data_IF_079885025759
#
_entry.id   IF_079885025759
#
_cell.length_a   1.000
_cell.length_b   1.000
_cell.length_c   1.000
_cell.angle_alpha   90.00
_cell.angle_beta   90.00
_cell.angle_gamma   90.00
#
_symmetry.space_group_name_H-M   'P 1'
#
loop_
_entity.id
_entity.type
_entity.pdbx_description
1 polymer ?
#
# COMPACT_ATOMS: atom_id res chain seq x y z
N UNK A 1 -10.25 12.72 -2.19
CA UNK A 1 -10.07 11.61 -2.26
C UNK A 1 -8.81 11.10 -1.78
N UNK A 2 -9.41 10.45 -0.45
CA UNK A 2 -8.17 9.93 0.85
C UNK A 2 -7.12 8.72 -0.24
N UNK A 3 -6.07 8.77 0.62
CA UNK A 3 -5.24 7.75 -0.14
C UNK A 3 -5.66 6.30 -0.06
N UNK A 4 -6.25 5.64 0.92
CA UNK A 4 -6.82 4.76 0.42
C UNK A 4 -7.81 4.06 -0.79
N UNK A 5 -8.73 5.45 -1.08
CA UNK A 5 -9.54 5.83 -2.55
C UNK A 5 -8.54 5.61 -3.24
N UNK A 6 -7.72 6.32 -3.58
CA UNK A 6 -6.93 6.23 -4.41
C UNK A 6 -5.80 4.95 -4.78
N UNK A 7 -5.70 4.18 -3.79
CA UNK A 7 -4.91 2.89 -3.85
C UNK A 7 -6.32 1.52 -3.95
N UNK A 8 -7.10 1.87 -3.98
CA UNK A 8 -7.95 1.03 -4.32
C UNK A 8 -8.51 1.36 -5.80
N UNK A 9 -8.88 2.68 -6.71
CA UNK A 9 -8.61 2.45 -7.85
C UNK A 9 -7.68 2.54 -8.59
N UNK A 10 -6.40 2.56 -7.88
CA UNK A 10 -5.23 2.09 -8.66
C UNK A 10 -5.43 0.29 -8.35
N UNK A 11 -5.34 -0.69 -7.57
CA UNK A 11 -5.94 -2.06 -7.76
C UNK A 11 -6.90 -2.10 -8.73
N UNK A 12 -8.12 -1.76 -8.59
CA UNK A 12 -9.10 -1.84 -9.57
C UNK A 12 -8.70 -1.43 -11.19
N UNK A 13 -7.59 -0.74 -11.35
CA UNK A 13 -7.41 0.19 -12.36
C UNK A 13 -7.21 -1.41 -14.13
N UNK A 14 -7.89 -1.63 -14.94
CA UNK A 14 -7.76 -2.37 -15.65
C UNK A 14 -7.01 -2.42 -16.81
N UNK A 15 -5.11 -2.54 -16.32
CA UNK A 15 -3.86 -2.18 -17.06
C UNK A 15 -3.95 -2.67 -18.61
N UNK A 16 -4.63 -3.70 -18.26
CA UNK A 16 -4.91 -4.90 -19.93
C UNK A 16 -5.46 -4.07 -20.68
N UNK A 17 -6.57 -3.40 -20.19
CA UNK A 17 -7.58 -2.83 -21.12
C UNK A 17 -6.91 -0.96 -21.74
N UNK A 18 -6.32 -0.87 -20.86
CA UNK A 18 -5.74 0.46 -20.83
C UNK A 18 -4.44 -0.09 -22.51
N UNK A 19 -3.46 -1.03 -22.21
CA UNK A 19 -2.71 -1.53 -22.98
C UNK A 19 -3.10 -1.98 -24.09
N UNK A 20 -4.17 -2.96 -24.39
CA UNK A 20 -4.83 -2.90 -25.70
C UNK A 20 -5.39 -1.52 -26.62
N UNK A 21 -5.72 -0.53 -25.96
CA UNK A 21 -6.40 0.07 -27.14
C UNK A 21 -5.05 0.23 -27.74
N UNK A 22 -5.65 0.34 -29.22
CA UNK A 22 -4.20 0.60 -30.10
C UNK A 22 -3.80 1.57 -30.43
N UNK A 23 -4.32 3.28 -29.62
CA UNK A 23 -3.53 4.57 -29.47
C UNK A 23 -3.02 4.83 -28.00
N UNK A 24 -3.05 3.58 -27.37
CA UNK A 24 -2.58 4.25 -25.87
C UNK A 24 -1.19 4.72 -26.22
N UNK A 25 -0.51 5.81 -26.28
CA UNK A 25 0.76 6.47 -26.26
C UNK A 25 1.87 5.56 -24.97
N UNK A 26 2.50 5.66 -25.35
CA UNK A 26 3.66 4.86 -24.63
C UNK A 26 3.69 5.65 -23.20
N UNK A 27 4.07 7.18 -23.23
CA UNK A 27 3.79 8.46 -23.19
C UNK A 27 2.81 8.03 -21.41
N UNK A 28 1.55 7.67 -21.74
CA UNK A 28 0.26 7.29 -20.98
C UNK A 28 0.54 6.37 -20.13
N UNK A 29 0.81 5.13 -20.58
CA UNK A 29 1.26 4.03 -19.68
C UNK A 29 2.59 4.62 -18.93
N UNK A 30 3.61 5.38 -19.25
CA UNK A 30 4.42 5.45 -18.31
C UNK A 30 4.11 6.14 -17.23
N UNK A 31 3.09 7.74 -17.70
CA UNK A 31 2.41 8.57 -16.85
C UNK A 31 1.66 7.44 -15.39
N UNK A 32 0.93 6.46 -15.81
CA UNK A 32 0.50 5.05 -14.95
C UNK A 32 1.18 4.23 -14.11
N UNK A 33 2.58 3.86 -14.64
CA UNK A 33 3.49 3.41 -13.80
C UNK A 33 3.74 4.44 -12.61
N UNK A 34 4.33 5.98 -13.16
CA UNK A 34 4.65 6.58 -12.12
C UNK A 34 3.88 6.90 -11.35
N UNK A 35 2.56 7.35 -11.26
CA UNK A 35 1.04 7.36 -10.60
C UNK A 35 1.11 5.91 -9.37
N UNK A 36 1.19 4.80 -9.82
CA UNK A 36 1.55 3.48 -9.25
C UNK A 36 2.13 3.21 -8.40
N UNK A 37 3.71 3.78 -8.45
CA UNK A 37 4.60 3.81 -8.07
C UNK A 37 5.07 5.16 -6.76
N UNK A 38 3.90 5.87 -7.19
CA UNK A 38 4.03 7.31 -6.11
C UNK A 38 2.97 6.90 -5.21
N UNK A 39 2.05 6.09 -5.20
CA UNK A 39 0.77 5.57 -4.76
C UNK A 39 1.52 4.45 -3.90
N UNK A 40 2.64 3.58 -4.37
CA UNK A 40 3.22 2.18 -3.68
C UNK A 40 4.06 2.96 -2.50
N UNK A 41 4.63 4.27 -3.10
CA UNK A 41 5.80 4.69 -1.80
C UNK A 41 5.04 4.81 -1.03
N UNK A 42 3.95 5.77 -1.21
CA UNK A 42 3.40 6.49 -0.03
C UNK A 42 2.62 5.80 1.05
N UNK A 43 1.92 4.63 0.29
CA UNK A 43 1.47 3.37 1.02
C UNK A 43 2.34 2.29 2.05
N UNK A 44 3.34 2.32 1.23
CA UNK A 44 4.81 2.08 2.06
C UNK A 44 4.93 2.51 3.36
N UNK A 45 5.37 4.36 2.88
CA UNK A 45 5.66 4.90 4.35
C UNK A 45 4.44 4.88 5.04
N UNK A 46 3.19 5.12 4.86
CA UNK A 46 2.46 5.23 5.94
C UNK A 46 2.08 3.23 6.59
N UNK A 47 2.21 2.44 5.94
CA UNK A 47 2.16 1.29 6.94
C UNK A 47 3.34 1.29 7.40
N UNK A 48 4.92 1.54 7.67
CA UNK A 48 5.81 2.08 8.12
C UNK A 48 5.32 3.13 9.53
N UNK A 49 4.79 3.84 9.36
CA UNK A 49 4.13 4.62 10.27
C UNK A 49 3.51 4.03 11.27
N UNK A 50 2.41 3.29 10.92
CA UNK A 50 1.66 2.83 11.55
C UNK A 50 2.13 1.63 12.60
N UNK A 51 3.05 0.49 11.77
CA UNK A 51 4.24 -0.53 12.13
C UNK A 51 4.27 0.27 13.62
N UNK A 52 5.03 1.35 13.86
CA UNK A 52 5.78 2.35 14.39
C UNK A 52 4.64 2.79 15.49
N UNK A 53 3.76 2.75 15.48
CA UNK A 53 2.88 3.23 16.51
C UNK A 53 2.55 2.45 17.35
N UNK A 54 2.06 0.92 16.40
CA UNK A 54 1.77 -0.02 17.27
C UNK A 54 2.88 -0.74 17.99
N UNK A 55 4.09 -0.67 17.64
CA UNK A 55 5.15 -0.61 18.85
C UNK A 55 5.14 0.14 20.01
N UNK A 56 4.97 1.35 19.32
CA UNK A 56 4.84 2.02 20.94
C UNK A 56 3.55 1.54 22.12
N UNK A 57 2.43 1.50 21.22
CA UNK A 57 1.04 0.21 22.08
C UNK A 57 1.63 -0.37 22.48
N UNK A 58 2.31 -1.71 22.02
CA UNK A 58 2.77 -2.41 22.27
C UNK A 58 3.83 -2.49 23.71
N UNK A 59 4.46 -1.57 23.35
CA UNK A 59 5.53 -1.18 24.71
C UNK A 59 4.45 -0.74 26.30
N UNK A 60 3.68 -0.16 25.80
CA UNK A 60 2.74 0.48 26.97
C UNK A 60 1.91 -0.93 27.57
N UNK A 61 1.40 -1.57 26.64
CA UNK A 61 0.95 -2.93 27.27
C UNK A 61 2.06 -3.55 28.24
N UNK A 62 2.86 -3.48 27.66
CA UNK A 62 4.50 -4.57 27.89
C UNK A 62 4.79 -3.96 29.38
N UNK A 63 4.78 -2.38 29.60
CA UNK A 63 5.43 -2.02 30.75
C UNK A 63 3.94 -1.77 32.17
N UNK A 64 2.15 -2.33 31.13
CA UNK A 64 1.86 -2.49 32.27
C UNK A 64 1.66 -3.71 32.43
N UNK A 65 2.12 -5.28 32.14
CA UNK A 65 2.23 -6.03 32.46
C UNK A 65 3.64 -6.47 33.36
N UNK A 66 4.81 -5.81 32.82
CA UNK A 66 5.90 -5.74 33.74
C UNK A 66 5.83 -5.26 35.72
N UNK A 67 4.41 -4.38 35.21
CA UNK A 67 4.13 -3.73 37.08
C UNK A 67 3.46 -4.37 37.68
N UNK A 68 2.81 -5.71 36.98
CA UNK A 68 1.65 -6.53 37.52
C UNK A 68 0.26 -5.32 37.56
N UNK A 69 0.19 -4.81 36.59
CA UNK A 69 -0.76 -3.99 36.43
C UNK A 69 -2.02 -4.35 35.30
N UNK A 70 -3.16 -4.38 35.34
CA UNK A 70 -4.22 -4.22 34.41
C UNK A 70 -3.89 -3.12 32.95
N UNK A 71 -3.99 -4.01 32.37
CA UNK A 71 -4.10 -3.83 30.90
C UNK A 71 -5.31 -3.03 30.57
N UNK A 72 -5.32 -0.79 30.37
CA UNK A 72 -6.13 -0.88 30.68
C UNK A 72 -7.50 -0.92 28.98
N UNK A 73 -8.56 -1.38 29.37
CA UNK A 73 -9.95 -1.64 27.94
C UNK A 73 -9.41 -0.73 26.82
N UNK A 74 -9.25 0.20 26.64
CA UNK A 74 -9.07 1.35 26.01
C UNK A 74 -8.02 1.35 24.74
N UNK A 75 -6.73 0.98 26.01
CA UNK A 75 -5.33 0.74 25.14
C UNK A 75 -5.36 -0.70 24.45
N UNK A 76 -6.11 -1.76 25.21
CA UNK A 76 -6.34 -3.09 24.41
C UNK A 76 -7.13 -2.61 22.95
N UNK A 77 -7.81 -2.12 23.27
CA UNK A 77 -8.91 -1.95 22.04
C UNK A 77 -8.34 -0.77 20.71
N UNK A 78 -7.55 0.19 21.65
CA UNK A 78 -6.38 0.26 20.05
C UNK A 78 -5.30 -0.13 19.31
N UNK A 79 -4.61 -0.94 20.38
CA UNK A 79 -4.24 -2.24 20.00
C UNK A 79 -4.69 -3.09 18.92
N UNK A 80 -5.58 -3.58 18.67
CA UNK A 80 -6.34 -4.39 18.12
C UNK A 80 -6.62 -4.06 17.06
N UNK A 81 -7.10 -2.38 17.35
CA UNK A 81 -8.31 -1.71 15.96
C UNK A 81 -6.59 -1.38 15.21
N UNK A 82 -5.39 -1.00 15.92
CA UNK A 82 -4.06 -0.75 14.63
C UNK A 82 -3.17 -2.22 14.33
N UNK A 83 -4.00 -3.28 14.58
CA UNK A 83 -3.39 -4.40 14.36
C UNK A 83 -4.44 -4.95 13.00
N UNK A 84 -5.05 -4.56 13.16
CA UNK A 84 -6.34 -4.73 12.42
C UNK A 84 -6.15 -3.54 10.84
N UNK A 85 -5.70 -2.54 11.38
CA UNK A 85 -5.44 -1.19 10.22
C UNK A 85 -3.42 -1.65 9.31
N UNK A 86 -3.54 -2.10 9.98
CA UNK A 86 -1.71 -3.03 9.64
C UNK A 86 -1.83 -3.95 8.21
N UNK A 87 -3.03 -4.66 8.78
CA UNK A 87 -3.47 -6.11 8.14
C UNK A 87 -4.27 -5.51 6.97
N UNK A 88 -5.08 -4.35 6.96
CA UNK A 88 -5.49 -3.92 5.68
C UNK A 88 -4.42 -3.40 4.79
N UNK A 89 -3.35 -2.75 5.58
CA UNK A 89 -2.66 -1.77 4.60
C UNK A 89 -1.69 -2.58 3.95
N UNK A 90 -1.04 -4.05 4.86
CA UNK A 90 0.03 -4.94 3.93
C UNK A 90 -1.40 -5.48 3.08
N UNK A 91 -2.12 -5.63 3.24
CA UNK A 91 -2.75 -6.47 1.82
C UNK A 91 -3.17 -5.34 0.87
N UNK A 92 -3.22 -4.03 1.17
CA UNK A 92 -3.40 -3.12 0.27
C UNK A 92 -2.15 -2.59 -0.93
N UNK A 93 -0.57 -2.85 0.14
CA UNK A 93 0.62 -2.98 -0.36
C UNK A 93 0.64 -4.14 -1.53
N UNK A 94 0.70 -5.09 -1.12
CA UNK A 94 0.89 -6.64 -1.60
C UNK A 94 0.08 -6.56 -3.13
N UNK A 95 -0.98 -5.67 -3.58
CA UNK A 95 -1.80 -5.77 -4.39
C UNK A 95 -1.82 -4.61 -5.12
N UNK A 96 -1.08 -3.77 -4.50
CA UNK A 96 -0.29 -2.39 -5.26
C UNK A 96 0.79 -2.95 -5.80
N UNK A 97 1.50 -2.91 -5.57
CA UNK A 97 3.39 -3.79 -6.01
C UNK A 97 2.77 -4.60 -6.90
N UNK A 98 2.33 -6.11 -6.91
CA UNK A 98 1.52 -6.67 -7.97
C UNK A 98 0.93 -5.92 -9.08
N UNK A 99 -0.09 -4.98 -9.71
CA UNK A 99 -0.48 -4.26 -9.95
C UNK A 99 0.92 -3.28 -10.02
N UNK A 100 1.87 -2.40 -10.06
CA UNK A 100 3.07 -1.69 -10.45
C UNK A 100 4.06 -2.56 -11.13
N UNK A 101 4.19 -4.32 -10.81
CA UNK A 101 4.72 -4.99 -11.56
C UNK A 101 4.25 -5.32 -13.20
N UNK A 102 3.15 -5.36 -12.95
CA UNK A 102 2.07 -5.83 -14.41
C UNK A 102 2.12 -4.57 -14.95
N UNK A 103 2.26 -3.10 -14.87
CA UNK A 103 2.21 -1.97 -15.65
C UNK A 103 3.50 -1.84 -15.83
N UNK A 104 5.00 -1.87 -15.07
CA UNK A 104 6.09 -1.88 -15.76
C UNK A 104 6.39 -3.11 -16.81
N UNK A 105 5.88 -4.15 -17.08
CA UNK A 105 6.02 -5.33 -17.38
C UNK A 105 5.22 -4.84 -19.13
N UNK A 106 3.93 -4.07 -19.31
CA UNK A 106 3.46 -3.58 -19.96
C UNK A 106 4.10 -2.66 -20.77
N UNK A 107 4.35 -2.27 -19.81
CA UNK A 107 5.77 -0.71 -20.61
C UNK A 107 7.17 -0.92 -21.53
N UNK A 108 7.75 -2.31 -21.08
CA UNK A 108 8.66 -3.29 -21.56
C UNK A 108 8.47 -3.53 -22.91
N UNK A 109 7.08 -4.48 -22.49
CA UNK A 109 6.78 -4.97 -23.75
C UNK A 109 6.45 -3.89 -24.91
N UNK A 110 5.95 -2.84 -24.86
CA UNK A 110 5.64 -2.05 -25.86
C UNK A 110 6.51 -1.01 -26.00
N UNK A 111 7.43 -0.71 -25.28
CA UNK A 111 8.68 0.06 -25.58
C UNK A 111 10.06 -1.02 -25.82
N UNK A 112 10.40 -2.05 -26.61
CA UNK A 112 11.67 -2.88 -26.74
C UNK A 112 12.65 -2.10 -27.39
N UNK A 113 13.64 -1.99 -26.37
CA UNK A 113 14.72 -0.95 -26.63
C UNK A 113 15.37 -1.55 -28.04
N UNK A 114 15.54 -0.43 -28.41
CA UNK A 114 16.31 -0.59 -29.94
C UNK A 114 17.28 -1.02 -30.14
N UNK A 115 17.41 -2.24 -30.50
CA UNK A 115 19.09 -3.23 -30.85
C UNK A 115 19.78 -2.42 -31.30
#
# INVERSE_FOLDING_TARGET
MGLLGRVYKAINLDLLQIARMADTPVEHLTGVVLDLQDLHHLLRKTLATEIMNLRCLQYQVDQCLQQDTEVPADLALELEDKQGQIQILSRLLMRLESKVALAQRLLTDLSPEPA
#
